data_IF_175321121317
#
_entry.id   IF_175321121317
#
_cell.length_a   1.000
_cell.length_b   1.000
_cell.length_c   1.000
_cell.angle_alpha   90.00
_cell.angle_beta   90.00
_cell.angle_gamma   90.00
#
_symmetry.space_group_name_H-M   'P 1'
#
loop_
_entity.id
_entity.type
_entity.pdbx_description
1 polymer ?
#
# COMPACT_ATOMS: atom_id res chain seq x y z
N UNK A 1 8.51 -3.22 12.61
CA UNK A 1 7.49 -2.76 12.58
C UNK A 1 5.79 -3.31 12.85
N UNK A 2 5.56 -4.61 12.80
CA UNK A 2 4.22 -5.21 13.05
C UNK A 2 4.14 -5.34 14.54
N UNK A 3 5.54 -5.66 15.45
CA UNK A 3 5.19 -5.48 16.97
C UNK A 3 5.10 -4.32 17.28
N UNK A 4 5.38 -2.97 17.18
CA UNK A 4 5.09 -2.05 17.96
C UNK A 4 3.68 -1.80 17.25
N UNK A 5 3.40 -1.76 16.26
CA UNK A 5 1.79 -2.02 16.27
C UNK A 5 1.15 -2.69 16.69
N UNK A 6 0.80 -4.01 17.28
CA UNK A 6 0.47 -4.48 17.69
C UNK A 6 0.78 -3.88 19.02
N UNK A 7 1.31 -3.68 19.82
CA UNK A 7 1.32 -3.35 21.15
C UNK A 7 1.08 -2.13 21.34
N UNK A 8 0.88 -0.97 20.27
CA UNK A 8 -0.07 -0.10 20.40
C UNK A 8 -2.09 -0.35 20.16
N UNK A 9 -2.30 -1.05 19.48
CA UNK A 9 -3.40 -1.64 19.00
C UNK A 9 -3.99 -2.06 20.32
N UNK A 10 -2.72 -3.08 21.07
CA UNK A 10 -3.57 -4.09 22.56
C UNK A 10 -3.73 -2.66 23.33
N UNK A 11 -2.32 -1.33 23.39
CA UNK A 11 -2.41 -0.21 24.38
C UNK A 11 -3.62 0.44 24.17
N UNK A 12 -4.35 0.91 23.03
CA UNK A 12 -5.08 1.56 22.59
C UNK A 12 -6.63 0.68 23.33
N UNK A 13 -6.83 -0.17 23.23
CA UNK A 13 -7.67 -1.32 23.23
C UNK A 13 -8.94 -1.42 24.74
N UNK A 14 -8.78 -0.07 25.87
CA UNK A 14 -9.41 -0.31 26.74
C UNK A 14 -9.84 0.97 27.15
N UNK A 15 -10.03 2.15 26.20
CA UNK A 15 -11.22 3.32 26.45
C UNK A 15 -11.50 4.29 25.32
N UNK A 16 -11.36 3.41 24.25
CA UNK A 16 -12.26 4.68 23.26
C UNK A 16 -13.27 4.05 22.27
N UNK A 17 -14.33 4.04 21.99
CA UNK A 17 -14.95 4.03 20.63
C UNK A 17 -15.04 3.52 19.63
N UNK A 18 -15.57 2.33 19.25
CA UNK A 18 -15.68 0.96 18.26
C UNK A 18 -15.53 1.58 16.80
N UNK A 19 -15.21 2.82 16.50
CA UNK A 19 -14.96 3.69 14.80
C UNK A 19 -13.91 3.33 14.86
N UNK A 20 -12.82 3.71 15.51
CA UNK A 20 -11.72 4.27 15.69
C UNK A 20 -10.74 3.05 15.52
N UNK A 21 -11.73 1.91 16.48
CA UNK A 21 -11.08 0.78 16.61
C UNK A 21 -10.87 -0.45 14.99
N UNK A 22 -11.65 0.22 14.11
CA UNK A 22 -12.08 -0.33 12.87
C UNK A 22 -10.79 -0.07 12.16
N UNK A 23 -10.52 1.36 11.89
CA UNK A 23 -9.54 1.96 11.36
C UNK A 23 -7.90 0.95 11.17
N UNK A 24 -8.17 1.33 13.02
CA UNK A 24 -5.97 0.88 13.30
C UNK A 24 -6.40 -0.79 12.83
N UNK A 25 -7.38 -1.44 13.30
CA UNK A 25 -7.51 -2.49 12.78
C UNK A 25 -7.21 -3.17 11.19
N UNK A 26 -7.94 -2.20 10.65
CA UNK A 26 -7.46 -2.80 8.42
C UNK A 26 -6.33 -2.08 8.78
N UNK A 27 -5.68 -0.81 9.10
CA UNK A 27 -4.00 -0.69 8.37
C UNK A 27 -3.10 -1.95 9.23
N UNK A 28 -3.19 -2.01 10.26
CA UNK A 28 -2.77 -3.15 11.34
C UNK A 28 -2.69 -4.55 10.39
N UNK A 29 -3.78 -5.05 9.89
CA UNK A 29 -3.85 -6.46 8.68
C UNK A 29 -2.79 -6.37 7.97
N UNK A 30 -3.70 -5.00 7.21
CA UNK A 30 -2.86 -4.37 5.69
C UNK A 30 -0.88 -4.97 5.89
N UNK A 31 -0.65 -4.22 7.09
CA UNK A 31 0.92 -4.25 7.39
C UNK A 31 1.19 -5.55 7.76
N UNK A 32 0.55 -6.34 8.49
CA UNK A 32 0.63 -7.77 8.80
C UNK A 32 0.73 -9.07 7.79
N UNK A 33 -0.30 -8.33 7.07
CA UNK A 33 -0.41 -9.48 5.25
C UNK A 33 1.05 -9.52 4.58
N UNK A 34 1.20 -8.17 4.45
CA UNK A 34 2.19 -7.68 4.07
C UNK A 34 4.01 -8.10 4.43
N UNK A 35 3.80 -7.92 6.33
CA UNK A 35 4.73 -8.59 6.34
C UNK A 35 5.21 -10.03 6.66
N UNK A 36 4.06 -11.06 6.23
CA UNK A 36 3.86 -12.24 5.85
C UNK A 36 4.44 -12.71 4.47
N UNK A 37 3.65 -11.71 3.50
CA UNK A 37 3.86 -11.89 2.04
C UNK A 37 5.51 -11.55 1.66
N UNK A 38 6.13 -10.90 2.25
CA UNK A 38 7.87 -10.24 2.64
C UNK A 38 8.35 -11.69 3.38
N UNK A 39 8.13 -12.46 4.35
CA UNK A 39 8.72 -13.56 5.20
C UNK A 39 8.66 -14.53 4.14
N UNK A 40 7.75 -14.60 3.33
CA UNK A 40 7.54 -15.94 2.19
C UNK A 40 8.31 -15.57 1.20
N UNK A 41 8.57 -14.61 0.88
CA UNK A 41 8.94 -14.19 -0.45
C UNK A 41 10.23 -14.04 -0.47
N UNK A 42 11.05 -14.06 1.02
CA UNK A 42 12.46 -14.37 1.49
C UNK A 42 12.76 -15.78 1.83
N UNK A 43 11.75 -16.07 1.92
CA UNK A 43 11.86 -17.23 2.65
C UNK A 43 11.72 -17.92 1.34
N UNK A 44 11.11 -18.14 -0.16
CA UNK A 44 11.05 -19.03 -1.45
C UNK A 44 12.50 -18.49 -2.16
N UNK A 45 12.91 -17.59 -2.23
CA UNK A 45 13.99 -16.15 -2.99
C UNK A 45 15.21 -16.64 -2.59
N UNK A 46 15.18 -16.39 -1.05
CA UNK A 46 16.60 -16.23 -0.36
C UNK A 46 17.22 -17.58 0.13
N UNK A 47 16.21 -18.28 0.97
CA UNK A 47 16.31 -19.78 1.53
C UNK A 47 16.58 -21.00 0.73
N UNK A 48 15.34 -20.64 -0.26
CA UNK A 48 15.20 -22.32 -1.20
C UNK A 48 15.15 -22.47 -2.20
N UNK A 49 15.68 -20.54 -2.73
CA UNK A 49 16.51 -20.04 -4.26
C UNK A 49 15.50 -20.78 -5.17
N UNK A 50 14.16 -20.96 -4.81
CA UNK A 50 12.98 -20.81 -5.80
C UNK A 50 12.78 -19.32 -6.15
N UNK A 51 12.30 -19.12 -7.31
CA UNK A 51 11.08 -18.12 -8.10
C UNK A 51 10.10 -17.55 -7.10
N UNK A 52 10.43 -16.80 -5.90
CA UNK A 52 9.09 -16.35 -5.53
C UNK A 52 7.70 -15.37 -6.07
N UNK A 53 8.08 -15.41 -7.31
CA UNK A 53 7.14 -14.51 -7.80
C UNK A 53 7.00 -15.80 -8.78
N UNK A 54 5.43 -16.38 -9.47
CA UNK A 54 4.29 -16.27 -8.87
C UNK A 54 4.38 -17.31 -7.33
N UNK A 55 3.90 -17.25 -6.66
CA UNK A 55 3.76 -17.84 -4.75
C UNK A 55 3.17 -17.39 -4.03
N UNK A 56 2.77 -18.45 -3.20
CA UNK A 56 2.28 -17.64 -2.01
C UNK A 56 2.62 -16.56 -0.82
N UNK A 57 3.10 -15.88 -1.32
CA UNK A 57 3.61 -14.71 -0.96
C UNK A 57 2.60 -13.39 -1.66
N UNK A 58 2.50 -13.60 -2.94
CA UNK A 58 1.30 -12.90 -3.95
C UNK A 58 -0.21 -12.80 -3.21
N UNK A 59 -0.53 -13.57 -2.38
CA UNK A 59 -1.71 -14.38 -2.17
C UNK A 59 -2.18 -13.23 -0.81
N UNK A 60 -0.95 -12.83 0.01
CA UNK A 60 -0.87 -12.16 1.39
C UNK A 60 -0.90 -10.68 0.41
N UNK A 61 0.18 -10.48 -0.51
CA UNK A 61 0.52 -9.23 -0.71
C UNK A 61 -1.24 -8.46 -1.31
N UNK A 62 -1.68 -9.08 -2.07
CA UNK A 62 -3.54 -8.71 -2.48
C UNK A 62 -4.25 -8.99 -1.15
N UNK A 63 -3.89 -9.55 -0.38
CA UNK A 63 -4.93 -9.74 0.93
C UNK A 63 -4.84 -8.01 1.60
N UNK A 64 -3.41 -7.75 1.76
CA UNK A 64 -2.65 -6.62 2.13
C UNK A 64 -3.61 -5.19 1.45
N UNK A 65 -3.63 -5.08 -0.13
CA UNK A 65 -4.17 -4.35 -0.77
C UNK A 65 -5.83 -4.31 -0.36
N UNK A 66 -6.56 -5.52 -0.48
CA UNK A 66 -8.17 -5.61 0.27
C UNK A 66 -7.97 -4.69 1.42
N UNK A 67 -7.15 -5.02 2.31
CA UNK A 67 -7.07 -4.03 3.85
C UNK A 67 -6.64 -2.67 3.73
N UNK A 68 -6.28 -2.21 2.86
CA UNK A 68 -6.08 -0.55 2.49
C UNK A 68 -7.13 -0.11 1.59
N UNK A 69 -8.17 -1.04 1.08
CA UNK A 69 -9.24 -0.39 0.37
C UNK A 69 -10.16 -0.42 1.48
N UNK A 70 -10.34 -1.21 2.44
CA UNK A 70 -11.29 -1.19 3.86
C UNK A 70 -11.20 -0.26 4.79
N UNK A 71 -9.51 0.06 4.99
CA UNK A 71 -8.93 1.47 5.64
C UNK A 71 -9.66 2.81 4.95
N UNK A 72 -9.14 2.87 3.60
CA UNK A 72 -9.80 3.95 2.75
C UNK A 72 -10.85 4.27 2.96
N UNK A 73 -11.75 3.28 2.35
CA UNK A 73 -13.40 2.81 2.61
C UNK A 73 -13.86 3.72 4.59
N UNK A 74 -13.28 2.87 5.40
CA UNK A 74 -13.35 3.31 6.66
C UNK A 74 -13.41 5.40 7.00
N UNK A 75 -12.46 5.51 6.68
CA UNK A 75 -12.09 6.44 6.39
C UNK A 75 -12.65 7.74 5.93
N UNK A 76 -13.28 6.95 4.58
CA UNK A 76 -13.86 8.15 3.87
C UNK A 76 -15.57 8.70 4.60
N UNK A 77 -16.21 7.98 5.70
CA UNK A 77 -16.91 8.57 6.73
C UNK A 77 -16.42 10.25 7.13
N UNK A 78 -15.35 10.35 7.63
CA UNK A 78 -14.81 11.12 8.43
C UNK A 78 -14.09 12.31 7.30
N UNK A 79 -13.62 11.92 6.53
CA UNK A 79 -13.27 13.18 5.04
C UNK A 79 -14.35 13.28 4.44
N UNK A 80 -15.36 12.33 4.30
CA UNK A 80 -16.54 12.89 3.14
C UNK A 80 -15.56 13.20 1.42
N UNK A 81 -14.81 12.08 1.40
CA UNK A 81 -14.19 12.31 -0.52
C UNK A 81 -15.43 11.77 -0.89
N UNK A 82 -15.90 12.57 -2.26
CA UNK A 82 -16.50 11.52 -3.31
C UNK A 82 -16.27 10.29 -3.91
N UNK A 83 -16.81 9.24 -3.63
CA UNK A 83 -16.01 8.16 -4.00
C UNK A 83 -15.81 8.36 -5.80
N UNK A 84 -16.81 8.33 -6.59
CA UNK A 84 -16.52 8.68 -7.69
C UNK A 84 -14.98 9.35 -8.33
N UNK A 85 -15.14 9.98 -7.77
CA UNK A 85 -13.56 10.98 -7.73
C UNK A 85 -11.98 10.00 -8.05
N UNK A 86 -12.49 9.07 -6.95
CA UNK A 86 -11.12 8.05 -6.48
C UNK A 86 -11.26 7.24 -7.78
N UNK A 87 -12.71 7.08 -7.77
CA UNK A 87 -13.00 5.24 -8.87
C UNK A 87 -13.23 5.87 -9.99
N UNK A 88 -12.92 7.51 -10.70
CA UNK A 88 -12.79 7.77 -11.98
C UNK A 88 -11.27 8.05 -12.29
N UNK A 89 -10.74 8.28 -11.33
CA UNK A 89 -9.49 8.74 -11.17
C UNK A 89 -8.67 7.07 -11.41
N UNK A 90 -8.89 6.22 -10.61
CA UNK A 90 -8.45 5.07 -10.41
C UNK A 90 -8.64 4.13 -11.57
N UNK A 91 -9.65 4.24 -12.56
CA UNK A 91 -10.20 3.56 -13.93
C UNK A 91 -9.37 4.49 -14.94
N UNK A 92 -9.02 5.46 -14.92
CA UNK A 92 -8.53 6.31 -15.98
C UNK A 92 -6.94 5.96 -15.93
N UNK A 93 -6.03 6.17 -14.65
CA UNK A 93 -4.60 5.36 -14.40
C UNK A 93 -4.53 4.22 -15.05
N UNK A 94 -5.49 3.39 -14.19
CA UNK A 94 -5.70 1.66 -14.30
C UNK A 94 -5.58 1.83 -16.18
N UNK A 95 -6.39 1.90 -16.92
CA UNK A 95 -6.59 2.15 -18.65
C UNK A 95 -5.35 2.64 -18.91
N UNK A 96 -4.62 3.86 -18.79
CA UNK A 96 -3.48 4.39 -19.09
C UNK A 96 -2.26 2.75 -18.86
N UNK A 97 -1.94 2.63 -17.64
CA UNK A 97 -1.04 1.31 -17.60
C UNK A 97 -1.30 0.47 -18.03
N UNK A 98 -2.93 -0.40 -18.05
CA UNK A 98 -2.80 -1.27 -19.01
C UNK A 98 -2.49 -1.49 -20.16
N UNK A 99 -3.17 0.22 -21.06
CA UNK A 99 -2.56 0.33 -22.36
C UNK A 99 -1.23 0.56 -22.34
N UNK A 100 -0.82 0.76 -21.74
CA UNK A 100 1.00 0.98 -21.68
C UNK A 100 2.08 -0.10 -21.43
N UNK A 101 1.17 -1.34 -20.58
CA UNK A 101 2.17 -2.54 -20.59
C UNK A 101 1.40 -3.42 -22.19
N UNK A 102 -0.01 -2.90 -22.69
CA UNK A 102 -0.38 -4.13 -23.84
C UNK A 102 0.62 -3.19 -25.14
N UNK A 103 0.27 -2.32 -25.25
CA UNK A 103 1.37 -1.36 -26.14
C UNK A 103 3.01 -2.16 -25.99
N UNK A 104 3.44 -2.07 -25.13
CA UNK A 104 4.97 -2.82 -24.56
C UNK A 104 4.60 -3.87 -25.25
N UNK A 105 3.90 -5.23 -24.89
CA UNK A 105 3.41 -6.43 -24.93
C UNK A 105 3.25 -6.58 -26.49
N UNK A 106 2.40 -5.82 -27.40
CA UNK A 106 2.47 -5.42 -28.76
C UNK A 106 3.68 -5.33 -30.22
N UNK A 107 4.27 -4.49 -29.20
CA UNK A 107 5.06 -3.89 -30.16
C UNK A 107 6.49 -4.07 -30.14
N UNK A 108 6.69 -4.97 -28.57
CA UNK A 108 7.64 -5.55 -28.54
C UNK A 108 7.90 -7.14 -29.40
N UNK A 109 6.98 -7.38 -29.73
CA UNK A 109 6.31 -8.90 -30.54
C UNK A 109 6.61 -9.92 -28.52
N UNK A 110 6.26 -9.47 -27.58
CA UNK A 110 6.54 -10.26 -26.61
C UNK A 110 5.01 -11.54 -26.73
N UNK A 111 5.39 -12.34 -27.74
CA UNK A 111 4.29 -13.29 -27.92
C UNK A 111 4.23 -14.81 -27.52
N UNK A 112 5.60 -14.44 -26.46
CA UNK A 112 6.22 -15.50 -25.46
C UNK A 112 5.66 -15.05 -24.02
N UNK A 113 4.77 -14.33 -23.96
CA UNK A 113 3.93 -14.04 -22.42
C UNK A 113 3.97 -15.53 -22.15
N UNK A 114 4.26 -15.37 -20.86
CA UNK A 114 4.02 -16.84 -20.24
C UNK A 114 3.27 -17.54 -19.90
N UNK A 115 2.95 -18.45 -20.30
CA UNK A 115 1.42 -19.58 -20.39
C UNK A 115 1.03 -19.56 -18.94
N UNK A 116 1.51 -18.66 -18.24
CA UNK A 116 0.80 -18.61 -16.54
C UNK A 116 0.18 -17.49 -16.30
N UNK A 117 -1.35 -17.80 -16.86
CA UNK A 117 -2.73 -16.90 -16.18
C UNK A 117 -2.35 -15.82 -15.48
N UNK A 118 -2.01 -16.69 -14.02
CA UNK A 118 -1.61 -16.13 -12.57
C UNK A 118 -0.58 -15.46 -12.38
N UNK A 119 0.49 -15.56 -13.45
CA UNK A 119 1.29 -14.21 -13.26
C UNK A 119 0.98 -12.81 -14.16
N UNK A 120 0.08 -13.34 -15.16
CA UNK A 120 -0.58 -12.32 -15.92
C UNK A 120 -1.17 -11.41 -15.25
N UNK A 121 -2.17 -11.79 -14.27
CA UNK A 121 -3.18 -10.96 -13.52
C UNK A 121 -2.53 -10.14 -12.55
N UNK A 122 -1.36 -11.06 -11.57
CA UNK A 122 -0.21 -10.72 -10.53
C UNK A 122 0.48 -9.35 -11.67
N UNK A 123 1.04 -9.49 -12.42
CA UNK A 123 1.60 -7.99 -12.97
C UNK A 123 0.66 -7.02 -13.67
N UNK A 124 -0.73 -7.04 -13.71
CA UNK A 124 -1.84 -6.03 -13.79
C UNK A 124 -2.05 -5.90 -12.57
N UNK A 125 -2.33 -6.78 -11.53
CA UNK A 125 -3.01 -6.21 -10.39
C UNK A 125 -2.07 -5.03 -9.16
N UNK A 126 -0.76 -5.31 -9.25
CA UNK A 126 -0.29 -4.84 -8.56
C UNK A 126 -0.03 -2.83 -8.86
N UNK A 127 0.43 -2.87 -10.07
CA UNK A 127 0.47 -1.33 -10.45
C UNK A 127 -0.85 -0.50 -10.07
N UNK A 128 -2.20 -1.56 -10.17
CA UNK A 128 -3.74 -0.90 -10.18
C UNK A 128 -4.14 -0.61 -8.52
N UNK A 129 -3.47 -1.69 -7.68
CA UNK A 129 -3.25 -1.27 -6.17
C UNK A 129 -2.38 -0.23 -5.85
N UNK A 130 -1.17 -0.16 -6.27
CA UNK A 130 -0.64 1.14 -5.85
C UNK A 130 -0.99 2.37 -6.39
N UNK A 131 -1.69 2.34 -7.52
CA UNK A 131 -2.31 3.44 -7.90
C UNK A 131 -3.55 3.68 -7.20
N UNK A 132 -4.33 3.38 -6.64
CA UNK A 132 -5.44 3.09 -5.61
C UNK A 132 -4.77 4.16 -4.22
N UNK A 133 -3.35 3.56 -3.67
CA UNK A 133 -3.13 4.44 -2.71
C UNK A 133 -2.78 5.39 -3.14
N UNK A 134 -1.99 5.42 -4.34
CA UNK A 134 -1.53 7.11 -4.15
C UNK A 134 -2.72 7.99 -4.28
N UNK A 135 -4.06 7.69 -5.40
CA UNK A 135 -4.85 8.70 -5.43
C UNK A 135 -5.37 8.43 -4.32
N UNK A 136 -5.89 7.52 -3.67
CA UNK A 136 -6.40 8.13 -2.08
C UNK A 136 -5.84 8.92 -1.30
N UNK A 137 -4.81 8.39 -1.45
CA UNK A 137 -3.88 9.32 -0.23
C UNK A 137 -3.79 10.28 -0.93
N UNK A 138 -2.94 10.78 -1.70
CA UNK A 138 -3.39 12.44 -2.66
C UNK A 138 -4.83 13.00 -2.39
N UNK A 139 -5.83 12.28 -1.98
CA UNK A 139 -7.36 13.00 -1.83
C UNK A 139 -7.26 13.18 -0.87
N UNK A 140 -7.13 12.21 0.04
CA UNK A 140 -6.77 12.49 1.51
C UNK A 140 -6.03 13.31 2.40
N UNK A 141 -4.64 13.97 1.10
CA UNK A 141 -4.15 15.13 2.04
C UNK A 141 -5.01 16.27 1.98
N UNK A 142 -5.01 16.08 0.48
CA UNK A 142 -5.67 17.52 0.36
C UNK A 142 -6.80 18.02 0.99
N UNK A 143 -8.20 16.67 1.01
CA UNK A 143 -9.39 17.18 1.91
C UNK A 143 -8.79 17.03 3.50
N UNK A 144 -7.65 16.67 3.51
CA UNK A 144 -7.14 16.82 5.01
C UNK A 144 -6.97 18.74 5.76
N UNK A 145 -6.01 18.93 4.56
CA UNK A 145 -5.17 20.64 4.72
C UNK A 145 -6.33 21.30 4.71
N UNK A 146 -7.50 20.96 4.12
CA UNK A 146 -8.92 22.00 3.85
C UNK A 146 -9.56 21.34 5.87
N UNK A 147 -9.74 20.68 6.23
CA UNK A 147 -10.24 20.31 7.71
C UNK A 147 -9.23 20.49 8.72
N UNK A 148 -8.39 20.28 8.56
CA UNK A 148 -7.53 20.54 9.80
C UNK A 148 -6.08 21.52 9.55
N UNK A 149 -6.17 22.23 10.85
CA UNK A 149 -4.93 23.20 10.96
C UNK A 149 -3.39 22.37 11.68
N UNK A 150 -4.06 21.19 12.05
CA UNK A 150 -2.88 20.53 12.52
C UNK A 150 -2.58 19.74 11.36
N UNK A 151 -0.78 19.69 11.58
CA UNK A 151 -0.16 19.38 10.42
C UNK A 151 -0.22 17.45 10.18
N UNK A 152 -1.16 16.69 10.81
CA UNK A 152 -1.65 15.50 10.33
C UNK A 152 -1.37 14.81 9.65
N UNK A 153 -2.05 15.63 8.67
CA UNK A 153 -2.24 15.32 6.99
C UNK A 153 -1.11 15.13 6.18
N UNK A 154 0.42 15.62 7.00
CA UNK A 154 1.40 15.10 6.28
C UNK A 154 1.50 13.31 6.02
N UNK A 155 0.66 12.95 7.17
CA UNK A 155 0.71 11.35 7.09
C UNK A 155 0.48 10.85 5.59
N UNK A 156 -0.72 11.74 5.25
CA UNK A 156 -0.57 11.58 3.77
C UNK A 156 -0.09 11.37 2.64
N UNK A 157 1.23 12.38 2.72
CA UNK A 157 2.49 12.74 2.12
C UNK A 157 3.02 11.17 1.87
N UNK A 158 3.41 10.73 3.20
CA UNK A 158 4.69 9.81 3.13
C UNK A 158 3.56 8.18 2.60
N UNK A 159 2.37 8.46 3.02
CA UNK A 159 1.71 7.34 2.16
C UNK A 159 1.46 7.08 0.88
N UNK A 160 1.26 8.34 0.27
CA UNK A 160 1.12 8.32 -0.92
C UNK A 160 2.62 8.25 -1.80
N UNK A 161 3.31 8.43 -0.89
CA UNK A 161 4.91 8.14 -1.83
C UNK A 161 5.61 6.74 -1.43
N UNK A 162 4.86 6.21 -0.49
CA UNK A 162 4.72 4.32 -0.36
C UNK A 162 4.40 3.84 -1.43
N UNK A 163 2.84 4.33 -2.08
CA UNK A 163 2.56 3.42 -3.41
C UNK A 163 3.28 3.94 -4.47
N UNK A 164 3.77 5.39 -4.28
CA UNK A 164 4.43 5.92 -5.42
C UNK A 164 5.91 4.96 -5.74
N UNK A 165 6.73 4.01 -4.82
CA UNK A 165 7.85 3.73 -4.70
C UNK A 165 6.99 2.36 -5.14
N UNK A 166 6.16 1.77 -4.79
CA UNK A 166 5.95 0.59 -4.71
C UNK A 166 5.65 0.12 -6.82
N UNK A 167 4.88 1.33 -6.77
CA UNK A 167 3.52 1.42 -8.49
C UNK A 167 5.50 1.56 -9.51
N UNK A 168 6.46 2.30 -9.09
CA UNK A 168 7.77 2.34 -10.17
C UNK A 168 8.29 0.68 -9.68
N UNK A 169 8.44 0.63 -8.55
CA UNK A 169 9.11 -1.50 -8.63
C UNK A 169 8.48 -2.00 -9.17
N UNK A 170 6.97 -2.10 -9.48
CA UNK A 170 6.40 -3.47 -9.96
C UNK A 170 5.79 -3.25 -11.30
N UNK A 171 6.20 -1.95 -11.83
CA UNK A 171 5.99 -1.44 -13.07
C UNK A 171 7.40 -1.65 -13.66
N UNK A 172 8.45 -1.41 -12.99
CA UNK A 172 9.93 -1.66 -13.85
C UNK A 172 10.01 -3.64 -13.46
N UNK A 173 9.91 -4.29 -12.45
CA UNK A 173 9.77 -5.47 -12.18
C UNK A 173 8.95 -5.98 -13.58
N UNK A 174 7.90 -5.39 -13.48
CA UNK A 174 6.54 -6.35 -14.79
C UNK A 174 7.32 -6.34 -16.08
N UNK A 175 7.94 -5.03 -16.44
CA UNK A 175 8.51 -5.25 -17.58
C UNK A 175 9.99 -6.35 -17.73
N UNK A 176 10.71 -6.30 -16.25
CA UNK A 176 11.26 -7.13 -16.81
C UNK A 176 11.49 -8.35 -16.78
N UNK A 177 10.25 -9.15 -15.99
CA UNK A 177 9.73 -9.93 -15.92
C UNK A 177 9.12 -10.84 -17.49
N UNK A 178 8.05 -9.64 -18.02
CA UNK A 178 7.88 -9.42 -19.84
C UNK A 178 9.17 -9.75 -20.66
N UNK A 179 10.13 -9.23 -20.46
CA UNK A 179 11.09 -8.86 -21.14
C UNK A 179 12.61 -10.58 -20.82
N UNK A 180 11.86 -11.18 -19.42
CA UNK A 180 13.04 -11.92 -18.93
C UNK A 180 14.31 -11.65 -18.85
N UNK A 181 14.52 -10.08 -18.21
CA UNK A 181 15.76 -9.60 -17.93
C UNK A 181 16.01 -9.43 -16.52
N UNK A 182 17.21 -10.80 -16.51
CA UNK A 182 16.99 -11.80 -15.04
C UNK A 182 18.22 -11.04 -14.20
N UNK A 183 19.04 -10.23 -14.54
CA UNK A 183 20.28 -9.64 -13.44
C UNK A 183 19.78 -7.96 -13.21
N UNK A 184 18.79 -7.61 -13.00
CA UNK A 184 18.41 -6.09 -12.63
C UNK A 184 17.95 -5.92 -11.11
N UNK A 185 17.11 -7.20 -10.49
CA UNK A 185 16.54 -7.10 -9.63
C UNK A 185 17.02 -6.27 -8.38
N UNK A 186 18.05 -6.28 -8.01
CA UNK A 186 18.82 -5.85 -6.93
C UNK A 186 18.23 -4.33 -6.62
N UNK A 187 18.46 -3.64 -8.14
CA UNK A 187 17.74 -1.58 -7.60
C UNK A 187 16.44 -2.05 -7.71
N UNK A 188 15.62 -2.86 -8.01
CA UNK A 188 14.32 -2.42 -7.61
C UNK A 188 14.07 -2.57 -6.18
N UNK A 189 14.66 -3.38 -5.41
CA UNK A 189 14.42 -3.95 -4.11
C UNK A 189 14.30 -2.59 -3.22
N UNK A 190 15.36 -1.00 -3.73
CA UNK A 190 15.72 0.18 -3.19
C UNK A 190 14.29 0.49 -2.98
N UNK A 191 13.45 0.59 -4.34
CA UNK A 191 12.23 1.28 -4.37
C UNK A 191 11.50 0.45 -3.27
N UNK A 192 11.04 -0.80 -2.96
CA UNK A 192 10.63 -1.45 -2.04
C UNK A 192 10.65 -1.53 -0.74
N UNK A 193 12.06 -1.05 -0.39
CA UNK A 193 13.05 -0.76 0.61
C UNK A 193 12.09 0.65 1.22
N UNK A 194 12.58 1.68 0.21
CA UNK A 194 12.34 3.40 0.00
C UNK A 194 10.64 3.22 0.87
N UNK A 195 9.97 2.83 -0.45
CA UNK A 195 8.46 2.32 0.35
C UNK A 195 8.04 2.26 1.36
N UNK A 196 8.90 0.98 2.24
CA UNK A 196 8.71 0.41 3.65
C UNK A 196 8.93 1.60 4.37
N UNK A 197 10.38 2.06 4.24
CA UNK A 197 10.69 3.21 5.35
C UNK A 197 9.64 4.22 5.21
N UNK A 198 8.77 4.79 4.20
CA UNK A 198 8.20 5.64 3.82
C UNK A 198 6.37 5.38 4.86
N UNK A 199 6.03 4.55 4.42
CA UNK A 199 4.87 3.53 5.15
C UNK A 199 5.42 3.56 6.84
N UNK A 200 6.53 3.59 7.02
CA UNK A 200 6.68 3.51 8.87
C UNK A 200 6.49 4.70 9.16
N UNK A 201 7.31 5.68 8.48
CA UNK A 201 7.58 7.66 8.95
C UNK A 201 5.88 7.54 8.85
N UNK A 202 4.88 7.42 8.01
CA UNK A 202 3.71 7.60 8.27
C UNK A 202 3.01 7.23 8.96
N UNK A 203 2.89 6.01 9.27
CA UNK A 203 2.52 5.03 10.93
C UNK A 203 2.93 6.38 12.54
N UNK A 204 4.23 6.23 12.31
CA UNK A 204 4.74 7.06 13.05
C UNK A 204 4.12 7.79 13.69
N UNK A 205 4.10 9.15 12.52
CA UNK A 205 2.86 10.52 12.44
C UNK A 205 2.06 10.21 13.23
N UNK A 206 1.24 9.19 12.26
CA UNK A 206 -0.41 9.27 13.08
C UNK A 206 -0.09 8.70 14.33
N UNK A 207 0.58 7.78 14.60
CA UNK A 207 0.76 7.58 16.41
C UNK A 207 0.66 8.38 17.14
N UNK A 208 2.08 9.25 16.54
CA UNK A 208 2.37 10.80 17.45
C UNK A 208 1.16 11.36 17.94
N UNK A 209 0.51 12.16 16.36
CA UNK A 209 -0.71 13.16 16.86
C UNK A 209 -1.87 12.16 17.41
N UNK A 210 -1.84 11.20 17.44
CA UNK A 210 -3.12 10.23 18.01
C UNK A 210 -2.73 10.42 19.77
N UNK A 211 -1.43 10.18 20.10
CA UNK A 211 -1.32 10.15 21.43
C UNK A 211 -1.16 11.75 22.21
N UNK A 212 -1.43 12.59 21.24
CA UNK A 212 -1.22 13.91 21.48
C UNK A 212 -2.34 14.31 21.93
N UNK A 213 -3.56 13.85 21.45
CA UNK A 213 -4.94 13.90 21.38
C UNK A 213 -5.60 13.13 22.16
N UNK A 214 -5.05 12.43 22.79
CA UNK A 214 -5.39 11.43 24.13
C UNK A 214 -5.08 12.12 25.22
N UNK A 215 -4.09 12.65 25.66
CA UNK A 215 -3.15 14.00 26.67
C UNK A 215 -4.16 14.87 26.84
N UNK A 216 -4.45 15.52 25.38
CA UNK A 216 -5.50 16.86 25.96
C UNK A 216 -6.97 16.37 25.94
N UNK A 217 -7.11 15.49 26.12
CA UNK A 217 -8.64 14.90 26.18
C UNK A 217 -8.22 14.57 27.59
N UNK A 218 -7.70 14.21 28.21
CA UNK A 218 -7.50 13.69 29.60
C UNK A 218 -7.53 14.57 30.73
N UNK A 219 -6.64 15.85 30.24
CA UNK A 219 -6.26 17.21 30.89
C UNK A 219 -7.56 17.98 31.06
N UNK A 220 -8.30 17.98 30.14
CA UNK A 220 -10.04 18.37 29.89
C UNK A 220 -10.89 18.02 31.04
N UNK A 221 -10.84 16.60 31.44
CA UNK A 221 -11.70 15.65 31.94
C UNK A 221 -11.43 16.26 33.89
N UNK A 222 -10.17 16.37 34.22
CA UNK A 222 -9.62 16.59 34.77
C UNK A 222 -9.37 18.65 35.50
#
# INVERSE_FOLDING_TARGET
MATFLILIYLKKSKNSQHMIDKIYFFILSAVVCWFIAESLYGYYDGLLHIDAYPSPADLFYLLGSIFFILFFYSLNRSYKIEPGMIISALITFSLFIIYSLYVAIFIFEIYQISNDVGALILLFSYPVFDTLIILASTAYFLRGKDISLKREYNFWIFFAFFGFMFLVADLVFGFNDLFNIIDTNRFLDIFYNIGYIMLGIALIIKIKYASAALQEHDLKEN
#
